data_IF_457287478848
#
_entry.id   IF_457287478848
#
_cell.length_a   1.000
_cell.length_b   1.000
_cell.length_c   1.000
_cell.angle_alpha   90.00
_cell.angle_beta   90.00
_cell.angle_gamma   90.00
#
_symmetry.space_group_name_H-M   'P 1'
#
loop_
_entity.id
_entity.type
_entity.pdbx_description
1 polymer ?
2 water ?
#
# COMPACT_ATOMS: atom_id res chain seq x y z
N UNK A 1 23.81 -28.68 0.74
CA UNK A 1 25.07 -28.32 1.36
C UNK A 1 26.27 -28.47 0.45
N UNK A 2 26.77 -29.70 0.29
CA UNK A 2 27.97 -29.91 -0.53
C UNK A 2 27.84 -29.41 -1.96
N UNK A 3 26.68 -29.64 -2.59
CA UNK A 3 26.44 -29.24 -3.98
C UNK A 3 25.49 -28.05 -4.08
N UNK A 4 25.22 -27.35 -2.97
CA UNK A 4 24.35 -26.20 -3.00
C UNK A 4 23.47 -26.07 -1.78
N UNK A 6 20.55 -25.02 -2.19
CA UNK A 6 19.29 -25.33 -2.82
C UNK A 6 18.29 -24.20 -2.69
N UNK A 7 17.07 -24.44 -3.19
CA UNK A 7 16.02 -23.43 -3.17
C UNK A 7 15.23 -23.40 -1.87
N UNK A 8 15.20 -24.52 -1.14
CA UNK A 8 14.45 -24.61 0.10
C UNK A 8 13.26 -25.52 -0.03
N UNK A 9 12.48 -25.59 1.05
CA UNK A 9 11.30 -26.43 1.10
C UNK A 9 10.17 -25.81 0.28
N UNK A 10 9.24 -26.67 -0.15
CA UNK A 10 8.12 -26.26 -0.97
C UNK A 10 7.03 -25.55 -0.19
N UNK A 11 5.81 -25.66 -0.69
CA UNK A 11 4.66 -25.06 -0.03
C UNK A 11 4.41 -25.74 1.32
N UNK A 12 3.89 -24.99 2.30
CA UNK A 12 3.65 -25.57 3.63
C UNK A 12 2.62 -26.68 3.56
N UNK A 13 2.95 -27.81 4.18
CA UNK A 13 2.12 -29.00 4.13
C UNK A 13 1.27 -29.06 5.39
N UNK A 14 -0.04 -29.24 5.21
CA UNK A 14 -0.93 -29.35 6.33
C UNK A 14 -1.16 -28.08 7.11
N UNK A 15 -0.91 -26.92 6.50
CA UNK A 15 -1.17 -25.65 7.17
C UNK A 15 -2.68 -25.45 7.28
N UNK A 16 -3.18 -25.44 8.51
CA UNK A 16 -4.62 -25.35 8.79
C UNK A 16 -4.99 -23.88 8.96
N UNK A 17 -5.29 -23.23 7.83
CA UNK A 17 -5.71 -21.82 7.88
C UNK A 17 -7.08 -21.64 8.54
N UNK A 18 -7.90 -22.70 8.57
CA UNK A 18 -9.17 -22.61 9.29
C UNK A 18 -8.94 -22.47 10.79
N UNK A 19 -8.00 -23.23 11.34
CA UNK A 19 -7.68 -23.11 12.76
C UNK A 19 -7.10 -21.73 13.07
N UNK A 20 -6.12 -21.29 12.28
CA UNK A 20 -5.53 -19.97 12.50
C UNK A 20 -6.57 -18.88 12.41
N UNK A 21 -7.50 -18.99 11.45
CA UNK A 21 -8.55 -17.98 11.31
C UNK A 21 -9.48 -17.97 12.52
N UNK A 22 -9.79 -19.15 13.05
CA UNK A 22 -10.61 -19.21 14.26
C UNK A 22 -9.86 -18.66 15.47
N UNK A 23 -8.56 -18.96 15.57
CA UNK A 23 -7.76 -18.42 16.66
C UNK A 23 -7.75 -16.89 16.63
N UNK A 24 -7.65 -16.30 15.45
CA UNK A 24 -7.62 -14.85 15.32
C UNK A 24 -9.00 -14.25 15.11
N UNK A 25 -10.05 -15.08 15.09
CA UNK A 25 -11.44 -14.66 14.93
C UNK A 25 -11.60 -13.78 13.70
N UNK A 26 -11.23 -14.35 12.56
CA UNK A 26 -11.45 -13.75 11.25
C UNK A 26 -12.67 -14.43 10.64
N UNK A 27 -13.61 -13.64 10.14
CA UNK A 27 -14.88 -14.20 9.70
C UNK A 27 -14.68 -15.05 8.44
N UNK A 28 -13.95 -14.53 7.47
CA UNK A 28 -13.67 -15.27 6.25
C UNK A 28 -12.52 -14.61 5.50
N UNK A 29 -11.95 -15.37 4.58
CA UNK A 29 -10.83 -14.85 3.81
C UNK A 29 -10.18 -15.94 3.00
N UNK A 30 -9.15 -15.53 2.26
CA UNK A 30 -8.38 -16.44 1.43
C UNK A 30 -6.90 -16.18 1.62
N UNK A 31 -6.11 -17.24 1.48
CA UNK A 31 -4.67 -17.09 1.37
C UNK A 31 -4.23 -17.84 0.13
N UNK A 32 -3.33 -17.23 -0.64
CA UNK A 32 -2.82 -17.80 -1.87
C UNK A 32 -1.32 -17.64 -1.88
N UNK A 33 -0.62 -18.66 -2.35
CA UNK A 33 0.84 -18.69 -2.27
C UNK A 33 1.38 -19.27 -3.56
N UNK A 34 2.14 -18.47 -4.30
CA UNK A 34 2.94 -18.97 -5.41
C UNK A 34 4.37 -19.15 -4.92
N UNK A 35 4.84 -20.40 -4.91
CA UNK A 35 6.12 -20.74 -4.33
C UNK A 35 6.76 -21.81 -5.18
N UNK A 36 7.89 -21.48 -5.81
CA UNK A 36 8.64 -22.43 -6.62
C UNK A 36 7.79 -23.00 -7.75
N UNK A 37 7.12 -22.11 -8.47
CA UNK A 37 6.32 -22.47 -9.61
C UNK A 37 4.98 -23.11 -9.33
N UNK A 38 4.59 -23.25 -8.06
CA UNK A 38 3.38 -23.96 -7.69
C UNK A 38 2.46 -23.06 -6.88
N UNK A 39 1.19 -23.02 -7.27
CA UNK A 39 0.18 -22.23 -6.59
C UNK A 39 -0.59 -23.12 -5.60
N UNK A 40 -0.66 -22.66 -4.35
CA UNK A 40 -1.48 -23.28 -3.33
C UNK A 40 -2.42 -22.23 -2.78
N UNK A 41 -3.69 -22.60 -2.60
CA UNK A 41 -4.69 -21.66 -2.09
C UNK A 41 -5.39 -22.27 -0.88
N UNK A 42 -5.82 -21.40 0.04
CA UNK A 42 -6.62 -21.77 1.20
C UNK A 42 -7.81 -20.83 1.27
N UNK A 43 -8.99 -21.39 1.62
CA UNK A 43 -10.19 -20.61 1.86
C UNK A 43 -10.81 -21.02 3.19
N UNK A 44 -11.42 -20.06 3.87
CA UNK A 44 -11.99 -20.31 5.19
C UNK A 44 -13.13 -19.34 5.44
N UNK A 45 -14.07 -19.76 6.28
CA UNK A 45 -15.08 -18.87 6.75
C UNK A 45 -16.09 -18.52 5.69
N UNK A 46 -16.84 -17.46 5.96
CA UNK A 46 -17.96 -17.07 5.11
C UNK A 46 -17.68 -15.70 4.54
N UNK A 47 -18.28 -15.42 3.37
CA UNK A 47 -18.17 -14.09 2.79
C UNK A 47 -18.84 -13.03 3.67
N UNK A 48 -19.71 -13.43 4.59
CA UNK A 48 -20.42 -12.47 5.42
C UNK A 48 -20.32 -12.83 6.88
N UNK A 49 -20.45 -11.81 7.73
CA UNK A 49 -20.19 -11.97 9.15
C UNK A 49 -21.24 -12.84 9.84
N UNK A 50 -22.50 -12.79 9.39
CA UNK A 50 -23.57 -13.56 10.00
C UNK A 50 -23.70 -14.94 9.40
N UNK A 51 -22.72 -15.40 8.64
CA UNK A 51 -22.79 -16.68 7.98
C UNK A 51 -23.16 -16.55 6.52
N UNK A 52 -23.66 -17.66 5.97
CA UNK A 52 -24.04 -17.68 4.57
C UNK A 52 -23.04 -18.38 3.69
N UNK A 53 -22.87 -17.88 2.47
CA UNK A 53 -22.03 -18.53 1.47
C UNK A 53 -20.60 -18.66 2.00
N UNK A 54 -20.04 -19.86 2.03
CA UNK A 54 -18.63 -19.99 2.38
C UNK A 54 -17.74 -19.35 1.32
N UNK A 55 -16.62 -18.79 1.79
CA UNK A 55 -15.62 -18.24 0.89
C UNK A 55 -15.06 -19.36 0.03
N UNK A 56 -15.01 -19.13 -1.29
CA UNK A 56 -14.38 -20.04 -2.24
C UNK A 56 -13.20 -19.33 -2.87
N UNK A 57 -12.45 -20.09 -3.70
CA UNK A 57 -11.23 -19.55 -4.28
C UNK A 57 -11.51 -18.30 -5.10
N UNK A 58 -12.71 -18.19 -5.67
CA UNK A 58 -13.08 -17.06 -6.49
C UNK A 58 -13.75 -15.91 -5.78
N UNK A 59 -13.90 -15.95 -4.45
CA UNK A 59 -14.56 -14.89 -3.72
C UNK A 59 -13.81 -13.58 -3.88
N UNK A 60 -14.54 -12.48 -3.96
CA UNK A 60 -13.96 -11.16 -4.16
C UNK A 60 -13.87 -10.42 -2.84
N UNK A 61 -12.71 -9.83 -2.58
CA UNK A 61 -12.45 -9.01 -1.40
C UNK A 61 -11.86 -7.67 -1.83
N UNK A 62 -12.19 -6.59 -1.14
CA UNK A 62 -11.56 -5.31 -1.48
C UNK A 62 -10.05 -5.36 -1.26
N UNK A 63 -9.31 -4.89 -2.27
CA UNK A 63 -7.86 -4.81 -2.15
C UNK A 63 -7.42 -3.55 -1.42
N UNK A 64 -8.32 -2.57 -1.27
CA UNK A 64 -7.96 -1.35 -0.59
C UNK A 64 -6.78 -0.70 -1.28
N UNK A 65 -5.81 -0.25 -0.50
CA UNK A 65 -4.63 0.42 -1.04
C UNK A 65 -3.77 -0.49 -1.91
N UNK A 66 -3.93 -1.81 -1.82
CA UNK A 66 -3.14 -2.69 -2.68
C UNK A 66 -3.47 -2.45 -4.16
N UNK A 67 -4.62 -1.81 -4.45
CA UNK A 67 -4.93 -1.34 -5.79
C UNK A 67 -3.77 -0.54 -6.39
N UNK A 68 -3.04 0.19 -5.55
CA UNK A 68 -1.89 0.97 -6.02
C UNK A 68 -0.89 0.13 -6.79
N UNK A 69 -0.69 -1.12 -6.37
CA UNK A 69 0.30 -1.95 -7.04
C UNK A 69 -0.12 -2.22 -8.49
N UNK A 70 -1.43 -2.35 -8.74
CA UNK A 70 -1.92 -2.49 -10.10
C UNK A 70 -1.70 -1.20 -10.89
N UNK A 71 -2.04 -0.06 -10.29
CA UNK A 71 -1.89 1.22 -10.96
C UNK A 71 -0.44 1.45 -11.36
N UNK A 72 0.48 1.20 -10.43
CA UNK A 72 1.90 1.41 -10.73
C UNK A 72 2.39 0.42 -11.76
N UNK A 73 1.95 -0.85 -11.66
CA UNK A 73 2.33 -1.83 -12.67
C UNK A 73 1.88 -1.40 -14.06
N UNK A 74 0.67 -0.83 -14.16
CA UNK A 74 0.21 -0.36 -15.46
C UNK A 74 1.05 0.82 -15.95
N UNK A 75 1.49 1.68 -15.03
CA UNK A 75 2.35 2.80 -15.41
C UNK A 75 3.67 2.28 -15.98
N UNK A 76 4.32 1.38 -15.24
CA UNK A 76 5.62 0.86 -15.65
C UNK A 76 5.50 0.03 -16.92
N UNK A 77 4.33 -0.58 -17.15
CA UNK A 77 4.11 -1.28 -18.41
C UNK A 77 4.21 -0.33 -19.59
N UNK A 78 3.60 0.86 -19.48
CA UNK A 78 3.74 1.88 -20.51
C UNK A 78 5.17 2.41 -20.59
N UNK A 79 5.96 2.23 -19.53
CA UNK A 79 7.36 2.65 -19.55
C UNK A 79 8.19 1.80 -20.48
N UNK A 80 8.09 0.47 -20.36
CA UNK A 80 8.80 -0.40 -21.29
C UNK A 80 8.42 -0.19 -22.73
N UNK A 81 7.17 0.23 -22.98
CA UNK A 81 6.72 0.54 -24.33
C UNK A 81 7.21 1.88 -24.85
N UNK A 82 7.88 2.67 -24.00
CA UNK A 82 8.38 3.97 -24.40
C UNK A 82 7.35 5.06 -24.49
N UNK A 83 6.14 4.82 -24.00
CA UNK A 83 5.05 5.78 -24.10
C UNK A 83 5.10 6.85 -23.02
N UNK A 84 5.90 6.66 -21.97
CA UNK A 84 6.01 7.66 -20.92
C UNK A 84 7.43 7.59 -20.34
N UNK A 85 7.77 8.61 -19.55
CA UNK A 85 9.08 8.72 -18.91
C UNK A 85 8.87 8.87 -17.41
N UNK A 86 9.56 8.05 -16.62
CA UNK A 86 9.32 8.02 -15.17
C UNK A 86 9.86 9.28 -14.48
N UNK A 87 10.85 9.94 -15.07
CA UNK A 87 11.49 11.07 -14.42
C UNK A 87 11.17 12.40 -15.10
N UNK A 88 10.15 12.42 -15.94
CA UNK A 88 9.75 13.71 -16.49
C UNK A 88 8.60 14.29 -15.68
N UNK A 89 8.53 15.61 -15.52
CA UNK A 89 7.37 16.21 -14.85
C UNK A 89 6.10 15.91 -15.62
N UNK A 90 5.06 15.47 -14.90
CA UNK A 90 3.82 15.06 -15.53
C UNK A 90 3.11 16.20 -16.25
N UNK A 91 3.51 17.45 -15.98
CA UNK A 91 2.95 18.57 -16.74
C UNK A 91 3.18 18.40 -18.24
N UNK A 92 4.29 17.76 -18.62
CA UNK A 92 4.55 17.51 -20.04
C UNK A 92 3.62 16.43 -20.59
N UNK A 93 3.12 15.55 -19.73
CA UNK A 93 2.16 14.53 -20.13
C UNK A 93 0.72 14.97 -19.90
N UNK A 94 0.50 16.04 -19.15
CA UNK A 94 -0.84 16.60 -18.92
C UNK A 94 -0.80 18.11 -19.22
N UNK A 95 -0.54 18.49 -20.47
CA UNK A 95 -0.42 19.92 -20.77
C UNK A 95 -1.73 20.67 -20.64
N UNK A 96 -2.86 19.99 -20.83
CA UNK A 96 -4.15 20.66 -20.73
C UNK A 96 -4.49 20.99 -19.28
N UNK A 97 -4.10 20.14 -18.34
CA UNK A 97 -4.39 20.40 -16.93
C UNK A 97 -3.61 21.61 -16.42
N UNK A 98 -2.41 21.84 -16.94
CA UNK A 98 -1.60 22.97 -16.49
C UNK A 98 -2.30 24.30 -16.78
N UNK A 99 -3.07 24.38 -17.85
CA UNK A 99 -3.83 25.59 -18.17
C UNK A 99 -5.13 25.65 -17.37
N UNK A 119 2.02 24.54 -11.63
CA UNK A 119 1.44 24.00 -10.40
C UNK A 119 2.37 22.99 -9.75
N UNK A 120 2.49 23.05 -8.43
CA UNK A 120 3.38 22.11 -7.73
C UNK A 120 3.05 20.64 -7.96
N UNK A 121 1.77 20.31 -8.14
CA UNK A 121 1.39 18.90 -8.32
C UNK A 121 1.83 18.38 -9.68
N UNK A 122 1.85 19.23 -10.69
CA UNK A 122 2.23 18.81 -12.04
C UNK A 122 3.73 18.87 -12.27
N UNK A 123 4.49 19.40 -11.31
CA UNK A 123 5.95 19.36 -11.41
C UNK A 123 6.51 18.02 -10.96
N UNK A 124 5.70 17.19 -10.32
CA UNK A 124 6.15 15.89 -9.85
C UNK A 124 6.31 14.92 -11.01
N UNK A 125 7.29 14.03 -10.87
CA UNK A 125 7.47 12.95 -11.82
C UNK A 125 6.64 11.74 -11.41
N UNK A 126 6.46 10.82 -12.36
CA UNK A 126 5.74 9.59 -12.04
C UNK A 126 6.48 8.79 -10.98
N UNK A 127 7.82 8.83 -11.00
CA UNK A 127 8.59 8.19 -9.94
C UNK A 127 8.21 8.76 -8.57
N UNK A 128 8.06 10.08 -8.48
CA UNK A 128 7.69 10.69 -7.21
C UNK A 128 6.25 10.34 -6.83
N UNK A 129 5.33 10.37 -7.80
CA UNK A 129 3.93 10.11 -7.49
C UNK A 129 3.72 8.68 -7.01
N UNK A 130 4.37 7.70 -7.64
CA UNK A 130 4.21 6.31 -7.24
C UNK A 130 4.96 5.98 -5.96
N UNK A 131 5.95 6.78 -5.61
CA UNK A 131 6.77 6.59 -4.41
C UNK A 131 6.26 7.38 -3.22
N UNK A 132 5.21 8.18 -3.40
CA UNK A 132 4.67 9.04 -2.34
C UNK A 132 5.67 10.10 -1.89
N UNK A 133 6.53 10.53 -2.82
CA UNK A 133 7.48 11.60 -2.54
C UNK A 133 7.21 12.84 -3.39
N UNK A 134 5.97 12.98 -3.90
CA UNK A 134 5.65 14.11 -4.76
C UNK A 134 5.25 15.36 -3.97
N UNK A 135 5.25 15.30 -2.65
CA UNK A 135 4.91 16.47 -1.86
C UNK A 135 3.45 16.84 -1.94
N UNK A 136 2.57 15.84 -1.93
CA UNK A 136 1.14 16.01 -2.12
C UNK A 136 0.36 15.62 -0.87
N UNK A 137 -0.82 16.18 -0.67
CA UNK A 137 -1.65 15.76 0.47
C UNK A 137 -2.19 14.36 0.27
N UNK A 138 -2.66 13.77 1.37
CA UNK A 138 -3.07 12.38 1.33
C UNK A 138 -4.35 12.18 0.52
N UNK A 139 -5.33 13.06 0.71
CA UNK A 139 -6.67 12.86 0.17
C UNK A 139 -7.12 14.07 -0.62
N UNK A 140 -7.93 13.81 -1.64
CA UNK A 140 -8.81 14.83 -2.20
C UNK A 140 -10.07 14.13 -2.67
N UNK A 141 -11.18 14.37 -1.97
CA UNK A 141 -12.43 13.68 -2.22
C UNK A 141 -13.39 14.60 -2.95
N UNK A 142 -13.91 14.13 -4.08
CA UNK A 142 -14.86 14.89 -4.88
C UNK A 142 -15.81 13.87 -5.51
N UNK A 143 -16.90 13.58 -4.80
CA UNK A 143 -17.81 12.53 -5.22
C UNK A 143 -18.63 12.93 -6.45
N UNK A 144 -18.68 14.22 -6.77
CA UNK A 144 -19.42 14.68 -7.94
C UNK A 144 -18.57 14.73 -9.20
N UNK A 145 -17.26 14.54 -9.09
CA UNK A 145 -16.39 14.56 -10.27
C UNK A 145 -16.62 13.32 -11.11
N UNK A 146 -17.12 13.43 -12.34
CA UNK A 146 -17.43 12.23 -13.13
C UNK A 146 -16.23 11.55 -13.76
N UNK A 147 -15.04 12.11 -13.62
CA UNK A 147 -13.85 11.60 -14.29
C UNK A 147 -12.62 11.96 -13.48
N UNK A 148 -11.53 11.24 -13.75
CA UNK A 148 -10.24 11.64 -13.20
C UNK A 148 -9.83 13.02 -13.70
N UNK A 149 -10.26 13.40 -14.91
CA UNK A 149 -9.92 14.73 -15.42
C UNK A 149 -10.60 15.82 -14.61
N UNK A 150 -11.91 15.69 -14.39
CA UNK A 150 -12.63 16.68 -13.59
C UNK A 150 -12.19 16.64 -12.14
N UNK A 151 -11.84 15.46 -11.64
CA UNK A 151 -11.29 15.35 -10.29
C UNK A 151 -9.99 16.13 -10.18
N UNK A 152 -9.07 15.93 -11.15
CA UNK A 152 -7.81 16.65 -11.12
C UNK A 152 -8.02 18.16 -11.26
N UNK A 153 -8.91 18.57 -12.17
CA UNK A 153 -9.20 19.99 -12.35
C UNK A 153 -9.58 20.65 -11.03
N UNK A 154 -10.42 19.99 -10.24
CA UNK A 154 -10.84 20.57 -8.97
C UNK A 154 -9.73 20.58 -7.94
N UNK A 155 -8.86 19.56 -7.94
CA UNK A 155 -7.77 19.55 -6.99
C UNK A 155 -6.75 20.64 -7.29
N UNK A 156 -6.45 20.86 -8.58
CA UNK A 156 -5.50 21.89 -8.95
C UNK A 156 -6.03 23.30 -8.68
N UNK A 157 -7.35 23.45 -8.57
CA UNK A 157 -7.93 24.75 -8.24
C UNK A 157 -7.92 25.05 -6.75
N UNK A 158 -7.62 24.06 -5.91
CA UNK A 158 -7.52 24.31 -4.48
C UNK A 158 -6.31 25.17 -4.17
N UNK A 159 -6.35 25.92 -3.06
CA UNK A 159 -5.12 26.53 -2.56
C UNK A 159 -4.07 25.46 -2.24
N UNK A 160 -2.80 25.82 -2.40
CA UNK A 160 -1.73 24.88 -2.17
C UNK A 160 -1.76 24.36 -0.73
N UNK A 161 -2.07 25.22 0.22
CA UNK A 161 -2.30 24.81 1.59
C UNK A 161 -1.15 24.04 2.22
N UNK A 162 -1.46 23.27 3.28
CA UNK A 162 -0.40 22.55 3.99
C UNK A 162 -0.08 21.20 3.35
N UNK A 163 1.03 21.14 2.61
CA UNK A 163 1.44 19.92 1.93
C UNK A 163 2.84 19.51 2.39
N UNK A 164 3.12 18.21 2.42
CA UNK A 164 4.48 17.76 2.74
C UNK A 164 5.45 18.18 1.65
N UNK A 165 6.74 18.17 2.01
CA UNK A 165 7.79 18.61 1.11
C UNK A 165 8.10 17.53 0.07
N UNK A 166 8.26 17.92 -1.20
CA UNK A 166 8.64 16.94 -2.23
C UNK A 166 9.99 16.31 -1.90
N UNK A 167 10.10 15.01 -2.17
CA UNK A 167 11.31 14.26 -1.90
C UNK A 167 11.26 13.43 -0.64
N UNK A 168 10.32 13.69 0.25
CA UNK A 168 10.13 12.90 1.45
C UNK A 168 8.86 12.08 1.35
N UNK A 169 8.85 10.94 2.03
CA UNK A 169 7.70 10.04 1.96
C UNK A 169 6.53 10.62 2.74
N UNK A 170 5.37 10.70 2.09
CA UNK A 170 4.12 11.02 2.76
C UNK A 170 3.01 10.40 1.92
N UNK A 171 2.46 9.28 2.40
CA UNK A 171 1.47 8.51 1.64
C UNK A 171 0.42 9.43 1.04
N UNK A 172 0.12 9.22 -0.25
CA UNK A 172 -0.84 10.11 -0.90
C UNK A 172 -1.69 9.35 -1.90
N UNK A 173 -3.00 9.33 -1.66
CA UNK A 173 -3.91 8.85 -2.69
C UNK A 173 -3.97 9.81 -3.87
N UNK A 174 -3.81 11.11 -3.61
CA UNK A 174 -3.86 12.10 -4.68
C UNK A 174 -2.80 11.82 -5.73
N UNK A 175 -1.58 11.45 -5.29
CA UNK A 175 -0.53 11.12 -6.24
C UNK A 175 -0.93 10.00 -7.18
N UNK A 176 -1.62 8.98 -6.65
CA UNK A 176 -2.02 7.86 -7.50
C UNK A 176 -3.19 8.24 -8.41
N UNK A 177 -4.04 9.18 -7.99
CA UNK A 177 -5.03 9.70 -8.91
C UNK A 177 -4.41 10.43 -10.09
N UNK A 178 -3.37 11.22 -9.83
CA UNK A 178 -2.65 11.88 -10.90
C UNK A 178 -1.96 10.86 -11.80
N UNK A 179 -1.37 9.82 -11.21
CA UNK A 179 -0.72 8.79 -12.00
C UNK A 179 -1.75 8.07 -12.88
N UNK A 180 -2.93 7.79 -12.33
CA UNK A 180 -3.98 7.19 -13.15
C UNK A 180 -4.42 8.10 -14.28
N UNK A 181 -4.47 9.41 -14.02
CA UNK A 181 -4.82 10.37 -15.07
C UNK A 181 -3.77 10.40 -16.17
N UNK A 182 -2.49 10.22 -15.81
CA UNK A 182 -1.45 10.14 -16.85
C UNK A 182 -1.67 8.90 -17.72
N UNK A 183 -2.09 7.79 -17.11
CA UNK A 183 -2.37 6.58 -17.88
C UNK A 183 -3.48 6.84 -18.88
N UNK A 184 -4.53 7.57 -18.47
CA UNK A 184 -5.63 7.88 -19.38
C UNK A 184 -5.15 8.75 -20.54
N UNK A 185 -4.32 9.76 -20.24
CA UNK A 185 -3.83 10.64 -21.28
C UNK A 185 -2.95 9.90 -22.28
N UNK A 186 -2.15 8.95 -21.81
CA UNK A 186 -1.22 8.25 -22.69
C UNK A 186 -1.96 7.22 -23.55
N UNK A 187 -2.85 6.44 -22.94
CA UNK A 187 -3.53 5.37 -23.66
C UNK A 187 -4.79 5.81 -24.39
N UNK A 188 -5.37 6.96 -24.04
CA UNK A 188 -6.63 7.34 -24.64
C UNK A 188 -7.84 6.60 -24.11
N UNK A 189 -7.69 5.83 -23.03
CA UNK A 189 -8.79 5.12 -22.38
C UNK A 189 -9.03 5.69 -20.99
N UNK A 190 -10.19 5.36 -20.43
CA UNK A 190 -10.39 5.66 -19.02
C UNK A 190 -9.50 4.75 -18.18
N UNK A 191 -9.32 5.12 -16.92
CA UNK A 191 -8.44 4.33 -16.05
C UNK A 191 -8.96 2.91 -15.92
N UNK A 192 -10.26 2.74 -15.71
CA UNK A 192 -10.82 1.41 -15.55
C UNK A 192 -10.62 0.58 -16.83
N UNK A 193 -10.77 1.21 -18.00
CA UNK A 193 -10.54 0.48 -19.25
C UNK A 193 -9.07 0.11 -19.41
N UNK A 194 -8.17 1.06 -19.12
CA UNK A 194 -6.75 0.81 -19.30
C UNK A 194 -6.26 -0.31 -18.39
N UNK A 195 -6.65 -0.27 -17.11
CA UNK A 195 -6.16 -1.28 -16.18
C UNK A 195 -6.72 -2.64 -16.57
N UNK A 196 -7.96 -2.70 -17.04
CA UNK A 196 -8.52 -3.97 -17.52
C UNK A 196 -7.80 -4.45 -18.78
N UNK A 197 -7.70 -3.59 -19.80
CA UNK A 197 -7.18 -4.03 -21.09
C UNK A 197 -5.69 -4.34 -21.03
N UNK A 198 -4.93 -3.56 -20.25
CA UNK A 198 -3.48 -3.71 -20.21
C UNK A 198 -3.01 -4.65 -19.09
N UNK A 199 -3.83 -4.91 -18.08
CA UNK A 199 -3.36 -5.65 -16.91
C UNK A 199 -4.32 -6.73 -16.46
N UNK A 200 -5.54 -6.37 -16.09
CA UNK A 200 -6.45 -7.31 -15.43
C UNK A 200 -6.79 -8.49 -16.33
N UNK A 201 -7.19 -8.21 -17.58
CA UNK A 201 -7.53 -9.30 -18.48
C UNK A 201 -6.31 -10.11 -18.91
N UNK A 202 -5.21 -9.49 -19.37
CA UNK A 202 -4.04 -10.32 -19.77
C UNK A 202 -3.48 -11.16 -18.64
N UNK A 203 -3.58 -10.69 -17.39
CA UNK A 203 -3.18 -11.48 -16.23
C UNK A 203 -4.09 -12.68 -16.03
N UNK A 204 -5.24 -12.73 -16.69
CA UNK A 204 -6.17 -13.84 -16.50
C UNK A 204 -6.97 -13.78 -15.21
N UNK A 205 -7.38 -12.60 -14.78
CA UNK A 205 -8.06 -12.45 -13.50
C UNK A 205 -9.52 -12.04 -13.71
N UNK A 206 -10.32 -12.26 -12.67
CA UNK A 206 -11.70 -11.78 -12.60
C UNK A 206 -11.81 -10.56 -11.70
N UNK A 207 -10.74 -9.79 -11.57
CA UNK A 207 -10.73 -8.64 -10.68
C UNK A 207 -11.74 -7.62 -11.20
N UNK A 208 -12.53 -7.07 -10.28
CA UNK A 208 -13.59 -6.14 -10.62
C UNK A 208 -13.27 -4.75 -10.08
N UNK A 209 -13.89 -3.76 -10.71
CA UNK A 209 -13.79 -2.38 -10.26
C UNK A 209 -14.97 -2.10 -9.35
N UNK A 210 -14.69 -1.66 -8.13
CA UNK A 210 -15.79 -1.31 -7.23
C UNK A 210 -16.38 0.05 -7.63
N UNK A 211 -17.67 0.26 -7.40
CA UNK A 211 -18.28 1.55 -7.77
C UNK A 211 -17.98 2.66 -6.76
N UNK A 212 -16.85 3.35 -6.95
CA UNK A 212 -16.48 4.45 -6.06
C UNK A 212 -16.16 5.70 -6.86
N UNK A 213 -15.62 6.71 -6.20
CA UNK A 213 -15.22 7.93 -6.87
C UNK A 213 -14.25 7.61 -8.00
N UNK A 214 -14.43 8.20 -9.19
CA UNK A 214 -13.41 8.04 -10.24
C UNK A 214 -12.04 8.52 -9.80
N UNK A 215 -11.97 9.56 -8.97
CA UNK A 215 -10.70 10.09 -8.53
C UNK A 215 -10.03 9.22 -7.48
N UNK A 216 -10.79 8.37 -6.80
CA UNK A 216 -10.21 7.43 -5.84
C UNK A 216 -9.91 6.09 -6.46
N UNK A 217 -10.43 5.82 -7.66
CA UNK A 217 -10.25 4.53 -8.30
C UNK A 217 -8.79 4.10 -8.42
N UNK A 218 -7.87 4.91 -8.94
CA UNK A 218 -6.47 4.45 -9.03
C UNK A 218 -5.83 4.16 -7.68
N UNK A 219 -6.38 4.70 -6.59
CA UNK A 219 -5.80 4.56 -5.26
C UNK A 219 -6.39 3.41 -4.45
N UNK A 220 -7.64 3.00 -4.70
CA UNK A 220 -8.18 1.91 -3.91
C UNK A 220 -9.45 1.23 -4.37
N UNK A 221 -9.73 1.24 -5.68
CA UNK A 221 -11.02 0.77 -6.16
C UNK A 221 -11.10 -0.63 -6.72
N UNK A 222 -10.07 -1.46 -6.56
CA UNK A 222 -10.11 -2.81 -7.12
C UNK A 222 -10.53 -3.83 -6.06
N UNK A 223 -11.15 -4.92 -6.52
CA UNK A 223 -11.55 -6.00 -5.65
C UNK A 223 -11.40 -7.33 -6.38
N UNK A 224 -11.08 -8.37 -5.63
CA UNK A 224 -10.88 -9.67 -6.24
C UNK A 224 -10.40 -10.68 -5.22
N UNK A 225 -9.87 -11.78 -5.72
CA UNK A 225 -9.45 -12.89 -4.89
C UNK A 225 -7.96 -12.80 -4.55
N UNK A 226 -7.56 -13.58 -3.55
CA UNK A 226 -6.14 -13.67 -3.25
C UNK A 226 -5.38 -14.38 -4.35
N UNK A 227 -5.98 -15.40 -4.98
CA UNK A 227 -5.33 -16.07 -6.09
C UNK A 227 -5.05 -15.09 -7.22
N UNK A 228 -6.04 -14.26 -7.57
CA UNK A 228 -5.82 -13.28 -8.63
C UNK A 228 -4.79 -12.23 -8.22
N UNK A 229 -4.75 -11.87 -6.94
CA UNK A 229 -3.72 -10.97 -6.45
C UNK A 229 -2.34 -11.57 -6.67
N UNK A 230 -2.21 -12.88 -6.44
CA UNK A 230 -0.93 -13.56 -6.65
C UNK A 230 -0.51 -13.47 -8.11
N UNK A 231 -1.47 -13.46 -9.04
CA UNK A 231 -1.13 -13.35 -10.46
C UNK A 231 -0.41 -12.04 -10.76
N UNK A 232 -0.84 -10.95 -10.12
CA UNK A 232 -0.09 -9.70 -10.26
C UNK A 232 1.31 -9.84 -9.68
N UNK A 233 1.42 -10.47 -8.51
CA UNK A 233 2.72 -10.66 -7.90
C UNK A 233 3.64 -11.53 -8.72
N UNK A 234 3.10 -12.56 -9.38
CA UNK A 234 3.93 -13.41 -10.23
C UNK A 234 4.55 -12.61 -11.37
N UNK A 235 3.87 -11.56 -11.83
CA UNK A 235 4.42 -10.72 -12.88
C UNK A 235 5.74 -10.08 -12.44
N UNK A 236 5.91 -9.84 -11.14
CA UNK A 236 7.11 -9.20 -10.64
C UNK A 236 8.19 -10.20 -10.25
N UNK A 237 8.02 -11.48 -10.54
CA UNK A 237 9.05 -12.46 -10.25
C UNK A 237 10.10 -12.45 -11.35
N UNK A 238 11.34 -12.77 -10.97
CA UNK A 238 12.41 -12.87 -11.96
C UNK A 238 12.09 -13.92 -13.02
N UNK A 239 11.42 -15.00 -12.63
CA UNK A 239 10.85 -15.93 -13.59
C UNK A 239 9.39 -16.08 -13.20
N UNK A 240 8.47 -15.44 -13.95
CA UNK A 240 7.04 -15.54 -13.62
C UNK A 240 6.43 -16.92 -13.80
N UNK A 241 7.10 -17.84 -14.48
CA UNK A 241 6.59 -19.19 -14.62
C UNK A 241 5.47 -19.34 -15.63
N UNK A 242 5.39 -18.44 -16.60
CA UNK A 242 4.28 -18.50 -17.54
C UNK A 242 4.57 -17.59 -18.73
N UNK A 243 4.52 -18.12 -19.95
CA UNK A 243 4.75 -17.27 -21.12
C UNK A 243 3.69 -16.20 -21.30
N UNK A 244 2.46 -16.42 -20.83
CA UNK A 244 1.43 -15.39 -20.91
C UNK A 244 1.77 -14.20 -20.03
N UNK A 245 2.35 -14.45 -18.85
CA UNK A 245 2.78 -13.34 -18.00
C UNK A 245 4.09 -12.73 -18.48
N UNK A 246 4.98 -13.56 -19.04
CA UNK A 246 6.29 -13.08 -19.46
C UNK A 246 6.16 -12.03 -20.56
N UNK A 247 5.26 -12.26 -21.54
CA UNK A 247 5.11 -11.29 -22.63
C UNK A 247 4.26 -10.11 -22.23
N UNK A 248 3.60 -10.17 -21.08
CA UNK A 248 2.70 -9.10 -20.70
C UNK A 248 3.44 -7.79 -20.37
N UNK A 249 4.50 -7.87 -19.58
CA UNK A 249 5.21 -6.67 -19.14
C UNK A 249 6.71 -6.82 -19.33
N UNK A 250 7.36 -5.70 -19.62
CA UNK A 250 8.81 -5.66 -19.81
C UNK A 250 9.48 -5.93 -18.47
N UNK A 251 10.31 -6.97 -18.33
CA UNK A 251 10.99 -7.19 -17.05
C UNK A 251 11.88 -6.03 -16.63
N UNK A 252 12.52 -5.37 -17.59
CA UNK A 252 13.36 -4.22 -17.25
C UNK A 252 12.53 -3.06 -16.72
N UNK A 253 11.32 -2.88 -17.23
CA UNK A 253 10.45 -1.82 -16.73
C UNK A 253 9.94 -2.13 -15.33
N UNK A 254 9.52 -3.37 -15.08
CA UNK A 254 8.99 -3.72 -13.76
C UNK A 254 10.07 -3.67 -12.69
N UNK A 255 11.34 -3.88 -13.06
CA UNK A 255 12.40 -3.89 -12.05
C UNK A 255 12.53 -2.55 -11.35
N UNK A 256 12.07 -1.46 -11.99
CA UNK A 256 12.08 -0.16 -11.32
C UNK A 256 11.23 -0.19 -10.05
N UNK A 257 10.11 -0.92 -10.09
CA UNK A 257 9.29 -1.06 -8.90
C UNK A 257 9.96 -1.90 -7.82
N UNK A 258 10.96 -2.69 -8.18
CA UNK A 258 11.70 -3.50 -7.22
C UNK A 258 12.86 -2.75 -6.58
N UNK A 259 13.03 -1.48 -6.90
CA UNK A 259 14.15 -0.72 -6.36
C UNK A 259 13.65 0.44 -5.50
N UNK A 260 14.26 0.66 -4.34
CA UNK A 260 13.78 1.73 -3.46
C UNK A 260 14.02 3.10 -4.07
N UNK A 261 13.09 4.02 -3.84
CA UNK A 261 13.31 5.41 -4.21
C UNK A 261 14.15 6.08 -3.13
N UNK A 262 15.28 6.68 -3.51
CA UNK A 262 16.16 7.28 -2.52
C UNK A 262 15.48 8.44 -1.82
N UNK A 263 15.65 8.49 -0.49
CA UNK A 263 15.06 9.55 0.30
C UNK A 263 13.65 9.28 0.77
N UNK A 264 13.06 8.15 0.40
CA UNK A 264 11.71 7.78 0.83
C UNK A 264 11.81 6.92 2.07
N UNK A 265 11.68 7.53 3.24
CA UNK A 265 11.70 6.79 4.50
C UNK A 265 10.26 6.65 5.00
N UNK A 266 9.60 5.52 4.77
CA UNK A 266 8.19 5.38 5.17
C UNK A 266 8.05 4.92 6.62
N UNK A 267 8.50 5.75 7.53
CA UNK A 267 8.52 5.41 8.95
C UNK A 267 7.14 4.96 9.42
N UNK A 268 7.10 3.85 10.15
CA UNK A 268 5.87 3.28 10.66
C UNK A 268 5.16 2.34 9.72
N UNK A 269 5.40 2.48 8.41
CA UNK A 269 4.77 1.64 7.39
C UNK A 269 5.70 0.57 6.86
N UNK A 270 6.89 0.96 6.39
CA UNK A 270 7.76 0.02 5.71
C UNK A 270 9.20 0.44 5.87
N UNK A 271 10.10 -0.46 5.50
CA UNK A 271 11.52 -0.14 5.57
C UNK A 271 11.96 0.70 4.39
N UNK A 272 11.26 0.60 3.26
CA UNK A 272 11.56 1.40 2.09
C UNK A 272 10.34 1.45 1.21
N UNK A 273 10.43 2.26 0.16
CA UNK A 273 9.33 2.34 -0.80
C UNK A 273 9.89 2.66 -2.17
N UNK A 274 9.41 1.93 -3.17
CA UNK A 274 9.77 2.19 -4.54
C UNK A 274 8.59 2.67 -5.34
N UNK A 275 8.75 2.78 -6.66
CA UNK A 275 7.67 3.34 -7.49
C UNK A 275 6.48 2.42 -7.63
N UNK A 276 5.76 2.19 -6.54
CA UNK A 276 4.55 1.40 -6.60
C UNK A 276 4.46 0.24 -5.63
N UNK A 277 5.55 -0.06 -4.92
CA UNK A 277 5.56 -1.17 -3.99
C UNK A 277 6.37 -0.81 -2.76
N UNK A 278 5.85 -1.16 -1.59
CA UNK A 278 6.60 -1.06 -0.37
C UNK A 278 7.71 -2.10 -0.30
N UNK A 279 8.69 -1.82 0.56
CA UNK A 279 9.78 -2.76 0.86
C UNK A 279 9.70 -3.11 2.34
N UNK A 280 9.66 -4.41 2.63
CA UNK A 280 9.39 -4.90 3.98
C UNK A 280 10.41 -5.95 4.38
N UNK A 281 10.99 -5.78 5.57
CA UNK A 281 11.95 -6.74 6.10
C UNK A 281 13.29 -6.09 6.37
N UNK A 282 14.12 -6.75 7.17
CA UNK A 282 15.46 -6.23 7.45
C UNK A 282 16.39 -6.48 6.26
N UNK A 283 17.56 -5.85 6.33
CA UNK A 283 18.57 -6.06 5.31
C UNK A 283 18.91 -7.54 5.17
N UNK A 284 18.97 -8.01 3.93
CA UNK A 284 19.18 -9.42 3.66
C UNK A 284 17.90 -10.21 3.49
N UNK A 285 16.75 -9.63 3.81
CA UNK A 285 15.49 -10.30 3.54
C UNK A 285 14.42 -9.23 3.35
N UNK A 286 14.65 -8.32 2.40
CA UNK A 286 13.67 -7.31 2.03
C UNK A 286 12.73 -7.89 0.98
N UNK A 287 11.43 -7.82 1.25
CA UNK A 287 10.40 -8.26 0.33
C UNK A 287 9.68 -7.04 -0.24
N UNK A 288 9.18 -7.17 -1.47
CA UNK A 288 8.27 -6.19 -2.03
C UNK A 288 6.85 -6.51 -1.60
N UNK A 289 5.99 -5.49 -1.61
CA UNK A 289 4.60 -5.75 -1.35
C UNK A 289 3.81 -4.47 -1.11
N UNK A 290 2.63 -4.67 -0.56
CA UNK A 290 1.66 -3.61 -0.31
C UNK A 290 0.58 -4.18 0.58
N UNK A 291 0.06 -3.36 1.48
CA UNK A 291 -1.04 -3.74 2.34
C UNK A 291 -2.20 -2.78 2.12
N UNK A 292 -3.39 -3.24 2.51
CA UNK A 292 -4.58 -2.41 2.48
C UNK A 292 -5.55 -2.87 3.55
N UNK A 293 -5.79 -2.02 4.55
CA UNK A 293 -6.52 -2.48 5.73
C UNK A 293 -7.51 -1.45 6.24
N UNK A 294 -7.93 -0.53 5.38
CA UNK A 294 -9.07 0.29 5.76
C UNK A 294 -10.37 -0.52 5.64
N UNK A 295 -11.47 0.11 6.06
CA UNK A 295 -12.89 -0.32 5.98
C UNK A 295 -13.24 -1.61 6.70
N UNK A 296 -12.40 -2.14 7.58
CA UNK A 296 -12.74 -3.36 8.27
C UNK A 296 -12.43 -4.64 7.52
N UNK A 297 -11.80 -4.54 6.34
CA UNK A 297 -11.26 -5.69 5.64
C UNK A 297 -9.75 -5.52 5.53
N UNK A 298 -9.06 -6.61 5.20
CA UNK A 298 -7.61 -6.57 5.13
C UNK A 298 -7.15 -7.21 3.82
N UNK A 299 -6.03 -6.69 3.33
CA UNK A 299 -5.37 -7.22 2.16
C UNK A 299 -3.87 -7.07 2.39
N UNK A 300 -3.13 -8.17 2.22
CA UNK A 300 -1.68 -8.17 2.36
C UNK A 300 -1.07 -8.89 1.16
N UNK A 301 -0.09 -8.25 0.53
CA UNK A 301 0.62 -8.81 -0.61
C UNK A 301 2.12 -8.68 -0.33
N UNK A 302 2.87 -9.78 -0.50
CA UNK A 302 4.32 -9.74 -0.42
C UNK A 302 4.91 -10.52 -1.58
N UNK A 303 5.96 -9.96 -2.19
CA UNK A 303 6.63 -10.55 -3.35
C UNK A 303 8.12 -10.61 -3.07
N UNK A 304 8.73 -11.75 -3.35
CA UNK A 304 10.18 -11.82 -3.41
C UNK A 304 10.61 -12.32 -4.79
N UNK A 305 11.02 -11.41 -5.68
CA UNK A 305 11.35 -11.82 -7.06
C UNK A 305 12.47 -12.82 -7.15
N UNK A 306 13.47 -12.73 -6.28
CA UNK A 306 14.62 -13.62 -6.39
C UNK A 306 14.29 -15.05 -6.03
N UNK A 307 13.62 -15.24 -4.90
CA UNK A 307 13.24 -16.58 -4.49
C UNK A 307 12.03 -17.11 -5.23
N UNK A 308 11.33 -16.26 -5.98
CA UNK A 308 10.15 -16.67 -6.73
C UNK A 308 8.95 -16.97 -5.87
N UNK A 309 8.72 -16.17 -4.83
CA UNK A 309 7.65 -16.41 -3.87
C UNK A 309 6.71 -15.22 -3.85
N UNK A 310 5.41 -15.50 -3.95
CA UNK A 310 4.37 -14.48 -3.80
C UNK A 310 3.35 -15.01 -2.81
N UNK A 311 2.93 -14.17 -1.87
CA UNK A 311 1.91 -14.54 -0.90
C UNK A 311 0.90 -13.41 -0.80
N UNK A 312 -0.39 -13.77 -0.76
CA UNK A 312 -1.46 -12.79 -0.62
C UNK A 312 -2.51 -13.33 0.33
N UNK A 313 -2.95 -12.48 1.25
CA UNK A 313 -4.02 -12.82 2.18
C UNK A 313 -5.11 -11.76 2.06
N UNK A 314 -6.34 -12.21 1.93
CA UNK A 314 -7.53 -11.36 1.95
C UNK A 314 -8.39 -11.80 3.12
N UNK A 315 -8.98 -10.84 3.83
CA UNK A 315 -9.95 -11.15 4.87
C UNK A 315 -11.00 -10.06 4.91
N UNK A 316 -12.16 -10.40 5.47
CA UNK A 316 -13.25 -9.45 5.63
C UNK A 316 -13.34 -8.90 7.05
N UNK A 317 -12.29 -9.04 7.84
CA UNK A 317 -12.35 -8.65 9.25
C UNK A 317 -11.10 -7.87 9.63
N UNK A 318 -11.22 -6.90 10.53
CA UNK A 318 -10.02 -6.18 11.00
C UNK A 318 -9.02 -7.09 11.67
N UNK A 319 -9.47 -8.21 12.24
CA UNK A 319 -8.58 -9.21 12.84
C UNK A 319 -7.70 -9.92 11.80
N UNK A 320 -7.83 -9.56 10.52
CA UNK A 320 -6.92 -10.09 9.51
C UNK A 320 -5.50 -9.65 9.73
N UNK A 321 -5.28 -8.52 10.41
CA UNK A 321 -3.93 -8.14 10.77
C UNK A 321 -3.31 -9.20 11.68
N UNK A 322 -4.07 -9.69 12.65
CA UNK A 322 -3.56 -10.75 13.52
C UNK A 322 -3.37 -12.05 12.74
N UNK A 323 -4.27 -12.35 11.81
CA UNK A 323 -4.12 -13.56 11.00
C UNK A 323 -2.89 -13.46 10.10
N UNK A 324 -2.64 -12.30 9.50
CA UNK A 324 -1.44 -12.10 8.70
C UNK A 324 -0.19 -12.41 9.51
N UNK A 325 -0.11 -11.89 10.74
CA UNK A 325 1.05 -12.17 11.59
C UNK A 325 1.18 -13.66 11.86
N UNK A 326 0.06 -14.35 12.06
CA UNK A 326 0.11 -15.79 12.33
C UNK A 326 0.48 -16.58 11.07
N UNK A 327 0.04 -16.12 9.89
CA UNK A 327 0.44 -16.76 8.65
C UNK A 327 1.93 -16.56 8.40
N UNK A 328 2.44 -15.35 8.64
CA UNK A 328 3.87 -15.10 8.47
C UNK A 328 4.68 -15.98 9.41
N UNK A 329 4.25 -16.10 10.66
CA UNK A 329 4.98 -16.96 11.61
C UNK A 329 4.86 -18.42 11.23
N UNK A 330 3.69 -18.84 10.72
CA UNK A 330 3.55 -20.23 10.28
C UNK A 330 4.40 -20.51 9.04
N UNK A 331 4.39 -19.59 8.08
CA UNK A 331 5.23 -19.76 6.89
C UNK A 331 6.71 -19.84 7.25
N UNK A 332 7.14 -19.07 8.24
CA UNK A 332 8.54 -19.11 8.68
C UNK A 332 8.94 -20.51 9.13
N UNK A 333 8.02 -21.23 9.78
CA UNK A 333 8.29 -22.60 10.17
C UNK A 333 8.40 -23.53 8.97
N UNK A 334 7.86 -23.13 7.82
CA UNK A 334 7.94 -23.92 6.60
C UNK A 334 9.04 -23.44 5.66
N UNK A 335 10.09 -22.82 6.20
CA UNK A 335 11.26 -22.38 5.44
C UNK A 335 10.91 -21.27 4.44
N UNK A 336 9.86 -20.50 4.71
CA UNK A 336 9.47 -19.36 3.88
C UNK A 336 9.44 -18.14 4.79
N UNK A 337 10.41 -17.25 4.63
CA UNK A 337 10.63 -16.13 5.57
C UNK A 337 10.12 -14.86 4.93
N UNK A 338 8.82 -14.59 5.10
CA UNK A 338 8.20 -13.42 4.51
C UNK A 338 8.71 -12.15 5.19
N UNK A 339 9.08 -11.16 4.38
CA UNK A 339 9.57 -9.90 4.92
C UNK A 339 8.44 -9.05 5.45
N UNK A 340 8.59 -8.55 6.67
CA UNK A 340 7.60 -7.69 7.31
C UNK A 340 8.32 -6.58 8.05
N UNK A 341 7.64 -5.44 8.18
CA UNK A 341 8.18 -4.28 8.86
C UNK A 341 7.97 -4.45 10.36
N UNK A 342 9.06 -4.66 11.09
CA UNK A 342 9.03 -4.89 12.53
C UNK A 342 10.11 -4.01 13.15
N UNK A 343 9.84 -2.72 13.32
CA UNK A 343 10.86 -1.80 13.80
C UNK A 343 11.08 -1.92 15.30
N UNK A 344 12.22 -1.40 15.74
CA UNK A 344 12.56 -1.42 17.16
C UNK A 344 12.11 -0.11 17.79
N UNK A 345 11.03 -0.11 18.59
CA UNK A 345 10.58 1.13 19.17
C UNK A 345 11.58 1.63 20.19
N UNK A 346 11.71 2.95 20.36
CA UNK A 346 12.56 3.49 21.42
C UNK A 346 12.00 3.12 22.79
N UNK A 347 12.81 3.20 23.84
CA UNK A 347 12.28 2.89 25.18
C UNK A 347 11.16 3.84 25.58
N UNK A 348 10.27 3.33 26.44
CA UNK A 348 9.14 4.12 26.91
C UNK A 348 9.61 5.35 27.68
N UNK A 349 8.82 6.41 27.59
CA UNK A 349 9.13 7.69 28.22
C UNK A 349 7.85 8.24 28.86
N UNK A 350 8.04 9.11 29.85
CA UNK A 350 6.92 9.79 30.47
C UNK A 350 6.19 10.66 29.47
N UNK A 351 4.86 10.70 29.58
CA UNK A 351 4.05 11.48 28.64
C UNK A 351 4.40 12.96 28.65
N UNK A 352 4.98 13.46 29.74
CA UNK A 352 5.32 14.87 29.84
C UNK A 352 6.38 15.28 28.83
N UNK A 353 7.16 14.34 28.31
CA UNK A 353 8.14 14.64 27.27
C UNK A 353 7.48 15.05 25.95
N UNK A 354 6.17 14.88 25.84
CA UNK A 354 5.41 15.27 24.66
C UNK A 354 4.57 16.53 24.91
N UNK A 355 4.85 17.27 26.00
CA UNK A 355 4.10 18.48 26.28
C UNK A 355 4.24 19.49 25.15
N UNK A 356 5.41 19.57 24.52
CA UNK A 356 5.61 20.50 23.43
C UNK A 356 5.07 19.97 22.10
N UNK A 357 4.56 18.74 22.06
CA UNK A 357 4.06 18.13 20.83
C UNK A 357 2.54 18.23 20.68
N UNK A 358 1.83 18.54 21.76
CA UNK A 358 0.38 18.69 21.68
C UNK A 358 -0.01 19.82 20.75
N UNK A 359 -1.07 19.61 19.99
CA UNK A 359 -1.55 20.60 19.05
C UNK A 359 -2.25 19.93 17.89
N UNK A 360 -2.53 20.72 16.87
CA UNK A 360 -3.25 20.27 15.68
C UNK A 360 -2.30 20.19 14.51
N UNK A 361 -2.34 19.07 13.78
CA UNK A 361 -1.50 18.81 12.62
C UNK A 361 -2.39 18.56 11.41
N UNK A 362 -2.06 19.16 10.28
CA UNK A 362 -2.94 19.13 9.13
C UNK A 362 -2.21 18.63 7.89
N UNK A 363 -2.93 17.87 7.09
CA UNK A 363 -2.45 17.41 5.78
C UNK A 363 -3.64 17.56 4.84
N UNK A 364 -3.56 18.52 3.93
CA UNK A 364 -4.72 18.89 3.15
C UNK A 364 -5.81 19.39 4.08
N UNK A 365 -7.03 18.86 3.92
CA UNK A 365 -8.12 19.16 4.84
C UNK A 365 -8.22 18.14 5.97
N UNK A 366 -7.29 17.20 6.06
CA UNK A 366 -7.27 16.24 7.15
C UNK A 366 -6.49 16.81 8.32
N UNK A 367 -7.02 16.62 9.52
CA UNK A 367 -6.41 17.15 10.73
C UNK A 367 -6.34 16.08 11.80
N UNK A 368 -5.22 16.05 12.51
CA UNK A 368 -5.04 15.21 13.70
C UNK A 368 -4.64 16.12 14.85
N UNK A 369 -5.38 16.02 15.96
CA UNK A 369 -5.10 16.79 17.17
C UNK A 369 -4.48 15.87 18.22
N UNK A 370 -3.35 16.29 18.77
CA UNK A 370 -2.60 15.49 19.74
C UNK A 370 -2.81 16.07 21.13
N UNK A 371 -3.05 15.19 22.10
CA UNK A 371 -3.17 15.59 23.49
C UNK A 371 -2.55 14.54 24.39
N UNK A 372 -2.39 14.91 25.66
CA UNK A 372 -1.86 14.03 26.69
C UNK A 372 -2.99 13.70 27.64
N UNK A 373 -3.33 12.41 27.74
CA UNK A 373 -4.37 11.92 28.64
C UNK A 373 -3.69 10.94 29.61
N UNK A 374 -3.28 11.46 30.77
CA UNK A 374 -2.60 10.65 31.75
C UNK A 374 -1.26 10.15 31.23
N UNK A 375 -1.06 8.83 31.27
CA UNK A 375 0.21 8.26 30.79
C UNK A 375 0.29 8.06 29.29
N UNK A 376 -0.79 8.27 28.54
CA UNK A 376 -0.82 8.00 27.11
C UNK A 376 -1.06 9.29 26.32
N UNK A 377 -0.65 9.26 25.06
CA UNK A 377 -1.02 10.29 24.09
C UNK A 377 -2.32 9.89 23.42
N UNK A 378 -3.18 10.88 23.16
CA UNK A 378 -4.46 10.66 22.51
C UNK A 378 -4.45 11.41 21.18
N UNK A 379 -4.78 10.70 20.10
CA UNK A 379 -4.80 11.26 18.75
C UNK A 379 -6.24 11.35 18.29
N UNK A 380 -6.69 12.55 17.96
CA UNK A 380 -8.03 12.79 17.44
C UNK A 380 -7.91 12.83 15.92
N UNK A 381 -8.32 11.75 15.27
CA UNK A 381 -8.22 11.58 13.82
C UNK A 381 -9.44 12.16 13.14
N UNK A 382 -9.34 12.48 11.84
CA UNK A 382 -10.52 12.97 11.13
C UNK A 382 -11.56 11.88 11.01
N UNK A 383 -12.82 12.31 10.92
CA UNK A 383 -13.92 11.37 10.92
C UNK A 383 -14.34 10.90 12.30
N UNK A 384 -13.99 11.63 13.35
CA UNK A 384 -14.36 11.29 14.70
C UNK A 384 -13.58 10.16 15.34
N UNK A 385 -12.72 9.49 14.57
CA UNK A 385 -11.95 8.38 15.12
C UNK A 385 -10.96 8.88 16.17
N UNK A 386 -10.49 7.95 16.99
CA UNK A 386 -9.60 8.26 18.11
C UNK A 386 -8.68 7.08 18.35
N UNK A 387 -7.45 7.37 18.76
CA UNK A 387 -6.45 6.35 19.01
C UNK A 387 -5.53 6.79 20.12
N UNK A 388 -5.18 5.85 21.01
CA UNK A 388 -4.23 6.10 22.07
C UNK A 388 -2.86 5.54 21.70
N UNK A 389 -1.82 6.20 22.18
CA UNK A 389 -0.47 5.81 21.82
C UNK A 389 0.41 5.81 23.07
N UNK A 390 1.35 4.87 23.11
CA UNK A 390 2.31 4.81 24.20
C UNK A 390 3.45 5.78 23.92
N UNK A 391 3.74 6.72 24.83
CA UNK A 391 4.86 7.65 24.60
C UNK A 391 6.20 6.95 24.70
N UNK A 392 7.05 7.16 23.70
CA UNK A 392 8.38 6.60 23.70
C UNK A 392 9.41 7.72 23.50
N UNK A 393 10.68 7.39 23.68
CA UNK A 393 11.73 8.38 23.56
C UNK A 393 11.90 8.80 22.11
N UNK A 394 12.66 9.89 21.91
CA UNK A 394 12.95 10.42 20.57
C UNK A 394 11.67 10.72 19.78
N UNK A 395 10.75 11.45 20.43
CA UNK A 395 9.55 11.99 19.79
C UNK A 395 8.69 10.91 19.13
N UNK A 396 8.83 9.66 19.55
CA UNK A 396 8.17 8.53 18.91
C UNK A 396 7.06 8.01 19.82
N UNK A 397 6.00 7.53 19.20
CA UNK A 397 4.91 6.89 19.93
C UNK A 397 4.50 5.62 19.22
N UNK A 398 3.85 4.73 19.96
CA UNK A 398 3.44 3.42 19.47
C UNK A 398 1.95 3.27 19.71
N UNK A 399 1.19 3.02 18.65
CA UNK A 399 -0.24 2.81 18.80
C UNK A 399 -0.50 1.67 19.75
N UNK A 400 -1.34 1.91 20.75
CA UNK A 400 -1.64 0.90 21.77
C UNK A 400 -2.30 -0.31 21.14
N UNK A 401 -1.65 -1.47 21.27
CA UNK A 401 -2.18 -2.69 20.70
C UNK A 401 -1.51 -3.08 19.39
N UNK A 402 -1.78 -2.32 18.33
CA UNK A 402 -1.21 -2.63 17.02
C UNK A 402 0.29 -2.38 17.00
N UNK A 403 0.78 -1.47 17.83
CA UNK A 403 2.20 -1.18 17.87
C UNK A 403 2.75 -0.40 16.69
N UNK A 404 1.87 0.16 15.85
CA UNK A 404 2.34 0.95 14.72
C UNK A 404 2.96 2.25 15.23
N UNK A 405 4.17 2.53 14.76
CA UNK A 405 4.93 3.68 15.25
C UNK A 405 4.59 4.95 14.45
N UNK A 406 4.48 6.06 15.18
CA UNK A 406 4.53 7.37 14.58
C UNK A 406 5.55 8.22 15.32
N UNK A 407 5.83 9.41 14.78
CA UNK A 407 6.81 10.26 15.43
C UNK A 407 6.56 11.72 15.08
N UNK A 408 6.98 12.60 15.99
CA UNK A 408 6.96 14.04 15.73
C UNK A 408 8.32 14.44 15.16
N UNK A 409 8.30 15.41 14.25
CA UNK A 409 9.47 15.80 13.47
C UNK A 409 9.95 17.16 13.96
N UNK A 410 11.25 17.26 14.20
CA UNK A 410 11.89 18.51 14.62
C UNK A 410 12.80 19.02 13.52
N UNK A 411 12.88 20.34 13.41
CA UNK A 411 13.84 20.96 12.50
C UNK A 411 15.22 20.95 13.14
N UNK A 412 16.15 20.21 12.53
CA UNK A 412 17.51 20.09 13.06
C UNK A 412 18.19 21.46 13.17
N UNK A 415 15.17 23.36 16.99
CA UNK A 415 14.88 21.98 17.37
C UNK A 415 13.45 21.81 17.86
N UNK A 416 12.56 22.68 17.39
CA UNK A 416 11.16 22.63 17.77
C UNK A 416 10.39 21.70 16.83
N UNK A 417 9.24 21.24 17.31
CA UNK A 417 8.42 20.31 16.53
C UNK A 417 7.53 21.09 15.57
N UNK A 418 7.48 20.65 14.33
CA UNK A 418 6.65 21.31 13.33
C UNK A 418 5.77 20.36 12.53
N UNK A 419 5.99 19.05 12.60
CA UNK A 419 5.17 18.12 11.86
C UNK A 419 4.98 16.84 12.68
N UNK A 420 3.96 16.08 12.28
CA UNK A 420 3.65 14.78 12.84
C UNK A 420 3.70 13.76 11.71
N UNK A 421 4.40 12.65 11.93
CA UNK A 421 4.44 11.55 10.97
C UNK A 421 3.54 10.46 11.53
N UNK A 422 2.37 10.30 10.96
CA UNK A 422 1.38 9.35 11.46
C UNK A 422 0.82 8.54 10.31
N UNK A 423 0.86 7.22 10.46
CA UNK A 423 0.34 6.29 9.44
C UNK A 423 0.98 6.55 8.07
N UNK A 424 2.25 6.93 8.06
CA UNK A 424 2.96 7.14 6.82
C UNK A 424 2.72 8.48 6.15
N UNK A 425 1.97 9.37 6.79
CA UNK A 425 1.66 10.70 6.29
C UNK A 425 2.34 11.75 7.15
N UNK A 426 2.72 12.86 6.51
CA UNK A 426 3.27 14.01 7.20
C UNK A 426 2.15 15.03 7.40
N UNK A 427 1.94 15.45 8.64
CA UNK A 427 0.94 16.44 8.97
C UNK A 427 1.64 17.61 9.65
N UNK A 428 1.51 18.80 9.04
CA UNK A 428 2.22 19.97 9.53
C UNK A 428 1.46 20.62 10.67
N UNK A 429 2.20 21.11 11.66
CA UNK A 429 1.58 21.68 12.85
C UNK A 429 1.02 23.06 12.55
N UNK A 430 -0.23 23.29 12.94
CA UNK A 430 -0.87 24.60 12.77
C UNK A 430 -0.36 25.60 13.80
#
# INVERSE_FOLDING_TARGET
GPLGSGAGDGAPVGLDLDRLARDCDVVGGQLALHHQGTLTTWEFGTEEHAGGRPVHVGSAFPYGSVTKAFTATAVLQLAGDGDLDLDRPVRELLPEAEAEAEIEVEAGSGTGARADGGHPALAATLRQLLSHTAGLPSDHDDERAPSLRRWLTGFLALPVGPWPAPGSFSYSNVGYGIAGRVVEAVTGLTWSEAVRDFLLHPLGTAITVLPTDPGSLPAGGLAGSAADLVRLGRLHLDEPGDPDLARLADPDALREMARPTAGADPFGLADGWGPGLGRFGPAGNRWLGHDGTLDGATCHLRIHPGRGTVVALTTNSPTGQALWDAVVDALRDADIDVGVHRPAPPPAIAAAAFADCTGTYRNGDLAVTVGIDGPYLVLELPGGARELAQPLAHRTFSSRGAGFLGRFVTDARSDAVHALQYSGRTLLREAGES
#
